data_IF_590134794623
#
_entry.id   IF_590134794623
#
_cell.length_a   1.000
_cell.length_b   1.000
_cell.length_c   1.000
_cell.angle_alpha   90.00
_cell.angle_beta   90.00
_cell.angle_gamma   90.00
#
_symmetry.space_group_name_H-M   'P 1'
#
loop_
_entity.id
_entity.type
_entity.pdbx_description
1 polymer ?
#
# COMPACT_ATOMS: atom_id res chain seq x y z
N UNK A 1 23.28 -2.09 -35.79
CA UNK A 1 21.81 -1.60 -36.17
C UNK A 1 20.66 -2.37 -35.72
N UNK A 2 19.60 -2.43 -34.81
CA UNK A 2 19.70 -1.56 -33.82
C UNK A 2 18.93 -2.20 -32.66
N UNK A 3 19.35 -1.98 -31.59
CA UNK A 3 19.47 -2.76 -30.03
C UNK A 3 17.57 -2.05 -29.49
N UNK A 4 16.50 -3.19 -29.69
CA UNK A 4 15.68 -2.75 -29.03
C UNK A 4 15.44 -2.55 -27.59
N UNK A 5 15.66 -1.42 -27.79
CA UNK A 5 15.33 -1.09 -26.06
C UNK A 5 14.08 -0.85 -25.56
N UNK A 6 13.62 -1.99 -25.16
CA UNK A 6 12.19 -2.02 -24.55
C UNK A 6 12.32 -1.03 -23.25
N UNK A 7 11.73 -0.06 -23.96
CA UNK A 7 11.33 1.54 -23.37
C UNK A 7 9.92 0.50 -22.03
N UNK A 8 10.37 0.09 -20.62
CA UNK A 8 9.36 -0.77 -20.14
C UNK A 8 8.62 1.03 -19.46
N UNK A 9 7.31 1.30 -20.42
CA UNK A 9 6.60 2.05 -19.49
C UNK A 9 6.45 2.14 -18.63
N UNK A 10 6.03 2.63 -17.58
CA UNK A 10 6.22 2.60 -16.32
C UNK A 10 4.10 2.64 -16.09
N UNK A 11 3.59 1.91 -16.14
CA UNK A 11 2.24 2.51 -16.37
C UNK A 11 1.73 3.20 -14.99
N UNK A 12 1.59 4.24 -14.70
CA UNK A 12 0.92 4.43 -13.19
C UNK A 12 -0.12 3.72 -13.16
N UNK A 13 0.15 2.87 -11.35
CA UNK A 13 -0.78 2.41 -11.24
C UNK A 13 -1.92 3.03 -10.85
N UNK A 14 -3.08 3.13 -11.17
CA UNK A 14 -4.24 3.63 -10.39
C UNK A 14 -5.00 2.58 -9.07
N UNK A 15 -5.07 3.66 -8.03
CA UNK A 15 -5.84 2.45 -7.18
C UNK A 15 -6.48 1.35 -7.40
N UNK A 16 -7.32 1.72 -8.63
CA UNK A 16 -8.38 0.62 -9.33
C UNK A 16 -8.11 -0.46 -9.79
N UNK A 17 -6.64 -0.08 -10.38
CA UNK A 17 -5.83 -1.10 -10.72
C UNK A 17 -5.55 -2.63 -9.66
N UNK A 18 -5.18 -1.86 -8.61
CA UNK A 18 -4.73 -2.74 -7.69
C UNK A 18 -6.10 -2.89 -6.66
N UNK A 19 -7.08 -2.87 -6.89
CA UNK A 19 -8.34 -3.28 -6.58
C UNK A 19 -9.08 -4.33 -7.74
N UNK A 20 -8.68 -4.53 -8.46
CA UNK A 20 -9.08 -5.48 -9.66
C UNK A 20 -8.29 -6.34 -10.05
N UNK A 21 -6.80 -6.41 -9.76
CA UNK A 21 -5.81 -7.50 -9.22
C UNK A 21 -6.66 -8.21 -7.89
N UNK A 22 -6.88 -7.76 -7.16
CA UNK A 22 -6.56 -8.15 -5.59
C UNK A 22 -8.01 -8.10 -5.22
N UNK A 23 -9.09 -8.79 -6.13
CA UNK A 23 -10.45 -8.99 -5.47
C UNK A 23 -10.75 -9.39 -4.17
N UNK A 24 -9.83 -10.23 -3.64
CA UNK A 24 -10.25 -10.39 -2.68
C UNK A 24 -9.70 -9.67 -0.73
N UNK A 25 -9.69 -8.09 -1.47
CA UNK A 25 -9.54 -7.13 -0.40
C UNK A 25 -11.18 -6.72 0.04
N UNK A 26 -10.65 -6.84 1.52
CA UNK A 26 -12.22 -6.86 2.08
C UNK A 26 -12.09 -4.80 2.40
N UNK A 27 -13.52 -4.26 2.53
CA UNK A 27 -14.08 -2.88 2.74
C UNK A 27 -13.19 -2.62 3.81
N UNK A 28 -12.47 -2.82 4.48
CA UNK A 28 -11.44 -2.52 6.00
C UNK A 28 -10.17 -2.56 4.98
N UNK A 29 -9.59 -3.64 4.13
CA UNK A 29 -8.08 -3.15 3.44
C UNK A 29 -8.33 -2.29 2.27
N UNK A 30 -9.36 -2.31 1.52
CA UNK A 30 -9.56 -1.09 0.60
C UNK A 30 -9.31 0.90 1.28
N UNK A 31 -9.99 0.69 2.21
CA UNK A 31 -9.91 1.71 3.19
C UNK A 31 -8.48 2.49 3.42
N UNK A 32 -7.72 1.28 3.98
CA UNK A 32 -6.40 1.75 4.56
C UNK A 32 -5.78 1.72 2.94
N UNK A 33 -5.71 1.29 1.87
CA UNK A 33 -5.01 1.31 1.05
C UNK A 33 -4.99 2.56 0.44
N UNK A 34 -6.23 2.69 0.06
CA UNK A 34 -6.70 4.33 0.08
C UNK A 34 -6.33 5.35 0.14
N UNK A 35 -6.13 5.09 1.40
CA UNK A 35 -6.17 6.45 2.60
C UNK A 35 -4.22 6.75 2.62
N UNK A 36 -3.61 5.29 2.21
CA UNK A 36 -2.10 5.53 2.05
C UNK A 36 -2.08 6.06 0.85
N UNK A 37 -2.18 5.90 -0.19
CA UNK A 37 -2.57 6.16 -1.61
C UNK A 37 -2.76 7.53 -1.53
N UNK A 38 -3.94 8.20 -0.49
CA UNK A 38 -4.23 9.88 -0.41
C UNK A 38 -3.59 10.85 0.26
N UNK A 39 -2.17 10.10 1.11
CA UNK A 39 -1.42 10.76 2.26
C UNK A 39 0.03 10.07 1.03
N UNK A 40 -0.21 9.88 -0.63
CA UNK A 40 1.16 9.92 -1.40
C UNK A 40 2.31 8.65 -1.49
N UNK A 41 1.22 7.45 -0.82
CA UNK A 41 1.96 6.18 -0.72
C UNK A 41 2.58 6.03 0.29
N UNK A 42 2.98 6.48 1.31
CA UNK A 42 3.89 6.11 2.56
C UNK A 42 2.71 6.95 3.44
N UNK A 43 2.29 5.97 4.90
CA UNK A 43 1.62 6.46 6.07
C UNK A 43 2.87 5.79 7.26
N UNK A 44 2.34 6.15 8.28
CA UNK A 44 2.75 5.73 10.06
C UNK A 44 1.87 4.97 10.37
N UNK A 45 2.17 3.62 10.85
CA UNK A 45 0.84 3.05 11.66
C UNK A 45 0.64 3.99 12.76
N UNK A 46 1.20 4.82 13.52
CA UNK A 46 0.25 5.87 14.22
C UNK A 46 -0.58 6.35 13.76
N UNK A 47 -0.22 6.88 12.47
CA UNK A 47 -1.43 7.44 11.75
C UNK A 47 -2.39 6.84 11.59
N UNK A 48 -2.37 5.36 10.94
CA UNK A 48 -3.65 4.98 10.54
C UNK A 48 -4.05 4.33 12.30
N UNK A 49 -3.34 4.17 12.57
CA UNK A 49 -4.41 4.34 14.21
C UNK A 49 -5.29 5.14 14.34
N UNK A 50 -4.72 5.85 14.34
CA UNK A 50 -5.47 7.54 14.46
C UNK A 50 -6.72 7.22 13.98
N UNK A 51 -6.67 7.30 12.40
CA UNK A 51 -7.41 7.66 11.17
C UNK A 51 -8.60 6.88 11.42
N UNK A 52 -8.10 5.37 11.46
CA UNK A 52 -8.87 4.01 11.71
C UNK A 52 -9.85 4.12 13.01
N UNK A 53 -9.62 4.63 14.31
CA UNK A 53 -9.57 4.39 15.55
C UNK A 53 -9.91 2.92 15.83
N UNK A 54 -8.78 2.29 15.76
CA UNK A 54 -8.78 0.53 15.57
C UNK A 54 -7.72 0.44 16.56
N UNK A 55 -7.64 -0.62 17.09
CA UNK A 55 -6.69 -1.16 18.04
C UNK A 55 -5.42 -1.65 17.26
N UNK A 56 -4.14 -1.24 17.71
CA UNK A 56 -3.11 -1.52 17.50
C UNK A 56 -2.99 -3.12 16.92
N UNK A 57 -3.57 -4.32 17.65
CA UNK A 57 -3.92 -5.55 17.21
C UNK A 57 -4.52 -6.03 15.42
N UNK A 58 -5.45 -4.91 14.97
CA UNK A 58 -6.16 -5.01 14.00
C UNK A 58 -5.63 -4.25 13.13
N UNK A 59 -5.34 -3.01 13.28
CA UNK A 59 -4.10 -2.32 11.97
C UNK A 59 -3.11 -3.57 11.61
N UNK A 60 -2.29 -4.32 12.59
CA UNK A 60 -1.28 -5.06 12.27
C UNK A 60 -1.94 -6.71 11.60
N UNK A 61 -2.82 -6.97 11.84
CA UNK A 61 -3.46 -7.88 11.22
C UNK A 61 -4.17 -7.39 9.43
N UNK A 62 -4.01 -5.99 9.27
CA UNK A 62 -4.71 -5.82 8.30
C UNK A 62 -3.45 -5.19 7.43
N UNK A 63 -2.26 -4.94 7.79
CA UNK A 63 -1.16 -4.16 7.45
C UNK A 63 -0.58 -5.78 7.12
N UNK A 64 -0.25 -6.84 7.96
CA UNK A 64 0.22 -7.91 7.66
C UNK A 64 -0.50 -8.73 6.41
N UNK A 65 -1.77 -8.56 6.15
CA UNK A 65 -2.41 -9.44 5.38
C UNK A 65 -2.47 -8.77 3.89
N UNK A 66 -2.05 -7.42 3.88
CA UNK A 66 -1.85 -6.62 2.69
C UNK A 66 -0.53 -6.50 2.06
N UNK A 67 0.46 -6.92 3.25
CA UNK A 67 1.85 -6.77 2.76
C UNK A 67 1.99 -8.41 2.14
N UNK A 68 1.46 -9.49 2.48
CA UNK A 68 1.18 -10.65 1.83
C UNK A 68 0.44 -10.93 0.72
N UNK A 69 -0.05 -9.90 0.52
CA UNK A 69 -0.56 -9.58 -0.77
C UNK A 69 0.75 -9.11 -1.87
N UNK A 70 1.47 -9.05 -1.00
CA UNK A 70 2.48 -7.69 -1.81
C UNK A 70 1.74 -6.06 -2.30
N UNK A 71 0.88 -5.77 -1.59
CA UNK A 71 0.34 -4.47 -1.48
C UNK A 71 0.96 -3.45 -1.40
N UNK A 72 1.39 -4.04 -0.10
CA UNK A 72 2.10 -2.38 1.09
C UNK A 72 3.54 -2.87 1.66
N UNK A 73 4.23 -2.61 1.66
CA UNK A 73 5.78 -2.85 2.73
C UNK A 73 5.41 -2.40 4.50
N UNK A 74 5.66 -3.10 4.97
CA UNK A 74 5.93 -2.20 6.79
C UNK A 74 7.44 -2.55 6.46
N UNK A 75 7.52 -0.96 7.04
CA UNK A 75 9.48 -0.84 7.15
C UNK A 75 9.19 -0.11 9.10
N UNK A 76 10.43 -0.67 9.10
CA UNK A 76 10.52 0.42 10.93
C UNK A 76 11.50 0.38 10.39
N UNK A 77 11.02 2.03 11.33
CA UNK A 77 11.76 3.18 10.86
C UNK A 77 12.06 4.34 12.34
N UNK A 78 13.03 3.51 13.09
CA UNK A 78 13.62 4.04 14.56
C UNK A 78 12.47 2.97 15.23
N UNK A 79 11.50 4.06 16.05
CA UNK A 79 10.86 3.74 16.91
C UNK A 79 9.05 3.22 16.37
N UNK A 80 9.12 3.49 14.97
CA UNK A 80 7.60 3.94 14.46
C UNK A 80 7.77 2.85 13.28
N UNK A 81 6.34 1.96 12.90
CA UNK A 81 6.51 1.29 11.77
C UNK A 81 5.97 2.53 10.81
N UNK A 82 6.06 2.29 9.55
CA UNK A 82 6.24 3.13 8.03
C UNK A 82 5.34 1.87 7.31
N UNK A 83 4.29 2.42 6.58
CA UNK A 83 3.62 1.69 5.72
C UNK A 83 3.64 2.37 4.39
N UNK A 84 4.16 1.26 3.22
CA UNK A 84 4.36 1.89 1.89
C UNK A 84 3.70 1.11 1.21
N UNK A 85 3.19 1.97 -0.06
CA UNK A 85 2.41 1.44 -0.89
C UNK A 85 3.35 0.80 -1.76
N UNK A 86 3.31 -0.75 -2.46
CA UNK A 86 4.01 -1.25 -3.46
C UNK A 86 4.00 -0.65 -4.69
N UNK A 87 4.06 0.57 -5.58
CA UNK A 87 4.09 0.91 -6.59
C UNK A 87 4.86 2.01 -6.52
N UNK A 88 4.90 2.17 -8.19
CA UNK A 88 5.12 3.58 -8.69
C UNK A 88 4.34 4.59 -8.60
N UNK A 89 3.88 5.06 -7.62
CA UNK A 89 2.73 6.01 -7.36
C UNK A 89 3.64 7.77 -7.07
N UNK A 90 4.14 8.06 -8.40
CA UNK A 90 4.04 9.41 -8.68
C UNK A 90 2.99 10.28 -9.35
#
# INVERSE_FOLDING_TARGET
>A
MIGVYILKRRKKLRLQDIFERHPNLNSDERDVIYHIYQKGGRVWESEVRRIFDLPKTSVWRLARRLEGMGIITVKKVGLQNRLELKGDFH
#
